data_IF_175842190962
#
_entry.id   IF_175842190962
#
_cell.length_a   1.000
_cell.length_b   1.000
_cell.length_c   1.000
_cell.angle_alpha   90.00
_cell.angle_beta   90.00
_cell.angle_gamma   90.00
#
_symmetry.space_group_name_H-M   'P 1'
#
loop_
_entity.id
_entity.type
_entity.pdbx_description
1 polymer ?
#
# COMPACT_ATOMS: atom_id res chain seq x y z
N UNK A 1 -7.12 -11.74 12.58
CA UNK A 1 -5.96 -13.14 12.80
C UNK A 1 -6.07 -13.87 11.69
N UNK A 2 -6.48 -13.98 10.25
CA UNK A 2 -6.18 -14.85 9.03
C UNK A 2 -4.87 -14.55 8.46
N UNK A 3 -4.47 -13.66 8.34
CA UNK A 3 -2.83 -13.07 7.87
C UNK A 3 -1.71 -13.60 8.33
N UNK A 4 -1.87 -12.72 9.43
CA UNK A 4 -0.58 -13.81 10.25
C UNK A 4 -0.29 -15.20 10.46
N UNK A 5 -1.35 -16.16 10.16
CA UNK A 5 -0.82 -17.53 10.17
C UNK A 5 -1.00 -18.00 8.74
N UNK A 6 -1.75 -17.34 7.43
CA UNK A 6 -1.26 -17.98 6.45
C UNK A 6 0.00 -17.30 6.34
N UNK A 7 0.94 -15.99 6.72
CA UNK A 7 1.38 -15.59 6.23
C UNK A 7 1.83 -14.72 4.99
N UNK A 8 0.62 -14.57 4.27
CA UNK A 8 0.31 -13.85 3.36
C UNK A 8 -0.12 -12.91 3.54
N UNK A 9 0.58 -11.95 3.07
CA UNK A 9 -0.06 -10.13 3.12
C UNK A 9 -1.00 -10.15 2.47
N UNK A 10 -2.20 -9.53 3.14
CA UNK A 10 -3.33 -8.92 2.50
C UNK A 10 -4.06 -10.14 1.63
N UNK A 11 -4.19 -11.44 2.62
CA UNK A 11 -4.91 -11.93 2.47
C UNK A 11 -6.06 -12.04 3.39
N UNK A 12 -6.63 -11.00 3.14
CA UNK A 12 -8.11 -10.53 3.97
C UNK A 12 -8.82 -10.30 2.98
N UNK A 13 -10.13 -9.58 3.90
CA UNK A 13 -10.63 -8.20 2.99
C UNK A 13 -10.44 -7.04 2.20
N UNK A 14 -9.35 -6.85 3.28
CA UNK A 14 -8.45 -5.46 3.18
C UNK A 14 -7.70 -5.93 1.83
N UNK A 15 -7.27 -7.12 1.84
CA UNK A 15 -6.64 -7.46 0.44
C UNK A 15 -7.62 -7.48 -0.98
N UNK A 16 -8.72 -7.90 -0.75
CA UNK A 16 -9.72 -8.15 -1.76
C UNK A 16 -10.35 -6.79 -2.19
N UNK A 17 -10.54 -5.71 -1.36
CA UNK A 17 -10.58 -4.53 -1.62
C UNK A 17 -9.41 -3.75 -2.78
N UNK A 18 -7.91 -4.10 -2.03
CA UNK A 18 -6.54 -4.00 -2.62
C UNK A 18 -6.48 -3.94 -3.91
N UNK A 19 -6.76 -5.37 -4.23
CA UNK A 19 -6.61 -5.97 -5.85
C UNK A 19 -7.93 -5.05 -6.53
N UNK A 20 -9.15 -4.85 -5.67
CA UNK A 20 -10.04 -4.18 -6.51
C UNK A 20 -9.46 -2.90 -7.07
N UNK A 21 -9.02 -1.88 -6.17
CA UNK A 21 -8.08 -0.67 -6.63
C UNK A 21 -7.10 -1.11 -7.58
N UNK A 22 -6.68 -1.68 -7.53
CA UNK A 22 -5.17 -1.97 -8.62
C UNK A 22 -5.96 -2.60 -9.85
N UNK A 23 -7.27 -2.98 -9.42
CA UNK A 23 -7.68 -4.03 -11.23
C UNK A 23 -6.68 -5.22 -11.15
N UNK A 24 -6.37 -5.69 -10.27
CA UNK A 24 -5.58 -7.01 -10.33
C UNK A 24 -6.20 -8.33 -9.92
N UNK A 25 -6.21 -9.52 -10.40
CA UNK A 25 -6.49 -10.99 -10.28
C UNK A 25 -5.64 -11.14 -8.71
N UNK A 26 -6.19 -12.18 -8.28
CA UNK A 26 -5.38 -12.52 -7.03
C UNK A 26 -4.32 -13.19 -7.49
N UNK A 27 -3.97 -14.13 -8.96
CA UNK A 27 -2.87 -15.00 -9.22
C UNK A 27 -2.01 -13.53 -9.19
N UNK A 28 -2.06 -12.41 -9.92
CA UNK A 28 -1.02 -11.74 -10.78
C UNK A 28 -0.93 -10.70 -9.29
N UNK A 29 -1.55 -10.66 -8.46
CA UNK A 29 -1.61 -9.50 -6.74
C UNK A 29 -0.58 -10.63 -6.43
N UNK A 30 -0.30 -12.01 -6.37
CA UNK A 30 0.63 -12.72 -5.69
C UNK A 30 1.82 -13.04 -6.35
N UNK A 31 1.83 -12.90 -7.51
CA UNK A 31 3.02 -13.15 -8.63
C UNK A 31 4.45 -12.24 -8.18
N UNK A 32 5.50 -12.99 -7.13
CA UNK A 32 6.64 -12.25 -6.63
C UNK A 32 7.05 -11.50 -7.74
N UNK A 33 7.16 -12.36 -9.21
CA UNK A 33 8.04 -11.38 -10.18
C UNK A 33 7.46 -10.15 -10.85
N UNK A 34 6.61 -9.64 -9.97
CA UNK A 34 5.48 -8.54 -10.19
C UNK A 34 5.20 -7.73 -9.41
N UNK A 35 4.87 -8.25 -8.50
CA UNK A 35 4.57 -7.19 -6.78
C UNK A 35 5.08 -7.43 -5.81
N UNK A 36 5.79 -6.92 -5.59
CA UNK A 36 6.73 -7.10 -4.34
C UNK A 36 5.46 -6.41 -2.94
N UNK A 37 5.69 -7.13 -1.39
CA UNK A 37 4.89 -6.61 -0.66
C UNK A 37 6.14 -5.99 0.28
N UNK A 38 6.44 -4.76 1.37
CA UNK A 38 6.96 -4.54 2.09
C UNK A 38 6.23 -3.80 3.05
N UNK A 39 5.97 -4.35 4.52
CA UNK A 39 5.32 -3.44 5.17
C UNK A 39 6.24 -2.67 6.30
N UNK A 40 5.77 -1.33 6.61
CA UNK A 40 6.64 -0.84 7.30
C UNK A 40 6.95 -1.46 8.89
N UNK A 41 6.13 -2.78 9.35
CA UNK A 41 7.26 -3.47 10.10
C UNK A 41 7.11 -4.78 9.86
N UNK A 42 8.40 -5.62 10.39
CA UNK A 42 8.40 -7.19 9.83
C UNK A 42 7.74 -7.84 10.74
N UNK A 43 7.01 -8.03 11.75
CA UNK A 43 6.40 -8.40 13.25
C UNK A 43 5.04 -7.65 13.50
N UNK A 44 4.09 -8.79 14.06
CA UNK A 44 3.14 -8.08 14.67
C UNK A 44 3.08 -6.92 15.73
N UNK A 45 3.11 -5.92 15.94
CA UNK A 45 2.64 -4.73 16.53
C UNK A 45 1.86 -5.07 18.18
N UNK A 46 1.21 -6.33 18.01
CA UNK A 46 0.28 -6.42 19.21
C UNK A 46 -0.65 -5.51 19.18
N UNK A 47 -1.95 -6.11 19.70
CA UNK A 47 -3.31 -4.99 19.95
C UNK A 47 -3.32 -3.98 20.88
N UNK A 48 -3.87 -2.93 21.05
CA UNK A 48 -4.30 -2.18 22.06
C UNK A 48 -4.93 -2.44 22.97
N UNK A 49 -5.56 -1.89 24.12
CA UNK A 49 -7.27 -2.26 25.16
C UNK A 49 -7.92 -2.36 24.24
N UNK A 50 -8.39 -1.79 22.93
CA UNK A 50 -9.35 -0.87 22.33
C UNK A 50 -9.41 -2.30 21.02
N UNK A 51 -8.60 -2.62 20.82
CA UNK A 51 -8.69 -4.07 19.65
C UNK A 51 -8.21 -3.65 18.84
N UNK A 52 -7.39 -2.44 18.59
CA UNK A 52 -6.39 -1.81 17.10
C UNK A 52 -5.12 -2.41 17.20
N UNK A 53 -4.88 -2.51 16.08
CA UNK A 53 -3.59 -2.84 16.05
C UNK A 53 -2.30 -1.47 16.57
N UNK A 54 -1.12 -1.73 17.46
CA UNK A 54 -0.42 -0.98 17.76
C UNK A 54 0.45 -0.55 16.48
N UNK A 55 1.33 0.48 16.68
CA UNK A 55 1.72 1.60 16.04
C UNK A 55 3.10 0.16 15.25
N UNK A 56 3.13 0.43 14.29
CA UNK A 56 4.91 -0.42 13.69
C UNK A 56 6.01 0.29 14.10
N UNK A 57 6.77 -0.75 15.10
CA UNK A 57 8.02 -0.67 15.72
C UNK A 57 8.78 0.22 15.43
N UNK A 58 9.45 1.09 15.89
CA UNK A 58 10.79 1.42 14.94
C UNK A 58 11.92 0.86 14.48
N UNK A 59 12.06 0.35 15.20
CA UNK A 59 13.32 -1.17 15.10
C UNK A 59 13.07 -1.71 13.70
N UNK A 60 11.82 -1.98 13.68
CA UNK A 60 11.56 -2.86 11.79
C UNK A 60 12.48 -1.88 10.58
N UNK A 61 12.05 -0.86 10.57
CA UNK A 61 12.17 0.33 10.01
C UNK A 61 13.72 0.33 9.95
N UNK A 62 13.90 1.32 10.99
CA UNK A 62 15.54 1.73 12.05
C UNK A 62 16.82 0.23 11.21
N UNK A 63 16.28 -0.61 11.26
CA UNK A 63 17.25 -2.16 11.39
C UNK A 63 17.63 -2.64 10.26
N UNK A 64 16.06 -2.74 9.19
CA UNK A 64 16.45 -3.71 8.12
C UNK A 64 15.64 -3.13 6.81
N UNK A 65 15.17 -2.11 6.98
CA UNK A 65 14.27 -1.05 5.76
C UNK A 65 15.30 -0.78 3.90
N UNK A 66 16.48 -0.43 4.79
CA UNK A 66 17.03 -0.04 3.83
C UNK A 66 17.66 -1.05 3.23
N UNK A 67 18.10 -2.00 3.13
CA UNK A 67 18.56 -3.42 2.81
C UNK A 67 17.50 -4.33 2.21
N UNK A 68 16.17 -4.21 2.73
CA UNK A 68 15.19 -4.75 1.95
C UNK A 68 14.86 -3.75 0.70
N UNK A 69 15.36 -2.39 0.59
CA UNK A 69 14.55 -1.68 0.09
C UNK A 69 15.54 -2.04 -1.59
N UNK A 70 17.57 -2.02 -0.92
CA UNK A 70 18.58 -2.33 -1.56
C UNK A 70 18.12 -3.55 -2.52
N UNK A 71 17.33 -4.34 -1.97
CA UNK A 71 17.41 -5.85 -2.63
C UNK A 71 16.41 -5.78 -3.66
N UNK A 72 15.10 -5.29 -3.45
CA UNK A 72 14.45 -4.75 -4.24
C UNK A 72 14.70 -4.16 -5.54
N UNK A 73 15.26 -3.45 -4.76
CA UNK A 73 15.50 -2.21 -6.22
C UNK A 73 14.36 -1.13 -6.55
N UNK A 74 15.08 -0.04 -7.37
CA UNK A 74 13.90 1.05 -7.69
C UNK A 74 12.40 0.58 -8.32
N UNK A 75 11.11 0.37 -7.83
CA UNK A 75 10.48 0.02 -8.59
C UNK A 75 10.03 1.10 -9.49
N UNK A 76 9.21 0.06 -10.63
CA UNK A 76 8.64 1.46 -11.51
C UNK A 76 7.35 1.84 -11.27
N UNK A 77 6.69 1.58 -10.26
CA UNK A 77 5.50 1.74 -9.31
C UNK A 77 5.27 1.68 -7.78
N UNK A 78 5.58 2.28 -7.22
CA UNK A 78 5.60 2.54 -5.72
C UNK A 78 4.26 2.82 -5.26
N UNK A 79 3.48 2.14 -4.73
CA UNK A 79 2.23 2.06 -4.09
C UNK A 79 2.18 2.29 -2.05
N UNK A 80 2.46 3.64 -1.51
CA UNK A 80 2.55 3.85 -0.35
C UNK A 80 1.19 3.58 0.67
N UNK A 81 0.90 2.27 1.62
CA UNK A 81 -0.28 2.55 1.53
C UNK A 81 -0.92 2.77 3.20
N UNK A 82 -0.97 4.04 3.48
CA UNK A 82 -1.96 3.84 4.93
C UNK A 82 -0.60 4.93 5.99
N UNK A 83 -0.80 5.77 6.63
CA UNK A 83 -0.49 7.05 7.71
C UNK A 83 1.43 6.52 8.05
N UNK A 84 1.51 5.57 8.80
CA UNK A 84 2.89 4.96 9.57
C UNK A 84 3.89 5.24 7.72
N UNK A 85 3.43 4.28 6.79
CA UNK A 85 4.47 4.44 5.61
C UNK A 85 4.70 5.42 4.47
N UNK A 86 3.26 6.15 4.43
CA UNK A 86 3.72 7.63 4.13
C UNK A 86 4.69 8.67 4.61
N UNK A 87 4.48 8.54 6.24
CA UNK A 87 5.42 9.09 7.21
C UNK A 87 7.09 8.96 6.99
N UNK A 88 6.94 7.50 6.47
CA UNK A 88 8.31 7.06 6.69
C UNK A 88 9.08 6.66 5.59
N UNK A 89 8.34 6.80 4.15
CA UNK A 89 8.44 7.02 2.84
C UNK A 89 8.40 8.05 2.53
N UNK A 90 7.71 9.05 3.30
CA UNK A 90 8.33 10.79 2.48
C UNK A 90 8.01 11.71 3.17
N UNK A 91 8.07 11.37 4.28
CA UNK A 91 8.46 12.30 5.93
C UNK A 91 7.31 13.37 5.72
N UNK A 92 6.33 12.81 4.77
CA UNK A 92 4.42 14.29 4.51
C UNK A 92 4.14 13.66 6.18
N UNK A 93 3.45 15.01 6.44
CA UNK A 93 2.30 14.96 7.83
C UNK A 93 1.05 15.72 7.29
N UNK A 94 0.19 15.20 7.59
CA UNK A 94 -1.22 16.05 7.49
C UNK A 94 -2.32 15.40 7.29
N UNK A 95 -3.62 16.11 6.94
CA UNK A 95 -4.84 15.29 6.51
C UNK A 95 -4.30 14.13 4.98
N UNK A 96 -4.37 13.43 5.55
CA UNK A 96 -4.68 12.23 4.61
C UNK A 96 -5.00 12.65 3.39
N UNK A 97 -6.54 13.16 3.18
CA UNK A 97 -7.02 13.77 1.69
C UNK A 97 -6.47 14.89 0.80
N UNK A 98 -5.47 15.33 1.42
CA UNK A 98 -4.34 16.42 1.16
C UNK A 98 -3.24 15.39 0.79
N UNK A 99 -3.01 14.45 1.50
CA UNK A 99 -1.54 14.29 0.87
C UNK A 99 -2.34 12.98 -0.48
N UNK A 100 -3.12 12.46 -0.51
CA UNK A 100 -3.78 11.52 -1.23
C UNK A 100 -3.98 12.40 -2.44
N UNK A 101 -4.46 13.45 -2.75
CA UNK A 101 -5.09 14.98 -3.33
C UNK A 101 -3.78 15.17 -4.04
N UNK A 102 -2.94 15.43 -3.67
CA UNK A 102 -1.28 15.67 -4.23
C UNK A 102 -0.86 14.84 -5.04
N UNK A 103 -0.72 13.35 -5.21
CA UNK A 103 -0.12 11.97 -6.07
C UNK A 103 0.50 12.98 -6.83
N UNK A 104 0.32 13.71 -7.49
CA UNK A 104 0.86 14.11 -8.88
C UNK A 104 2.05 15.06 -8.41
N UNK A 105 2.32 15.58 -7.23
CA UNK A 105 3.28 15.91 -6.87
C UNK A 105 4.55 15.32 -6.98
N UNK A 106 4.02 14.14 -6.85
CA UNK A 106 5.26 13.18 -5.97
C UNK A 106 5.99 12.42 -7.07
N UNK A 107 7.21 11.55 -6.86
CA UNK A 107 8.08 11.20 -8.10
C UNK A 107 7.14 10.50 -8.86
N UNK A 108 7.70 10.43 -10.20
CA UNK A 108 7.16 9.84 -10.79
C UNK A 108 6.53 8.19 -10.66
N UNK A 109 5.43 7.36 -11.17
CA UNK A 109 5.25 6.05 -10.67
C UNK A 109 5.15 6.20 -9.08
N UNK A 110 4.60 6.95 -8.09
CA UNK A 110 4.37 7.28 -6.86
C UNK A 110 3.14 7.24 -6.88
N UNK A 111 2.37 6.37 -5.75
CA UNK A 111 0.92 6.71 -5.47
C UNK A 111 1.01 5.94 -3.78
N UNK A 112 0.35 7.13 -3.45
CA UNK A 112 -0.35 7.34 -2.27
C UNK A 112 -1.80 6.62 -1.65
N UNK A 113 -1.97 6.01 -1.49
CA UNK A 113 -3.51 5.34 -0.66
C UNK A 113 -3.88 5.41 0.74
N UNK A 114 -5.29 5.17 1.23
CA UNK A 114 -5.62 4.96 2.42
C UNK A 114 -5.45 3.84 2.46
N UNK A 115 -5.39 3.16 4.00
CA UNK A 115 -5.71 1.94 4.32
C UNK A 115 -6.74 1.12 3.54
N UNK A 116 -6.43 0.02 3.30
CA UNK A 116 -7.79 -0.73 2.34
C UNK A 116 -8.82 -1.51 3.24
N UNK A 117 -8.31 -1.05 4.68
CA UNK A 117 -9.87 -1.48 5.53
C UNK A 117 -11.12 -0.99 5.38
N UNK A 118 -12.05 -2.23 5.38
CA UNK A 118 -13.37 -1.62 5.83
C UNK A 118 -13.86 -0.57 6.66
N UNK A 119 -12.78 -0.33 7.67
CA UNK A 119 -12.95 0.42 8.25
C UNK A 119 -12.99 2.20 7.67
N UNK A 120 -12.00 2.76 6.92
CA UNK A 120 -11.86 3.22 6.15
C UNK A 120 -13.04 3.87 5.17
N UNK A 121 -14.49 3.18 5.01
CA UNK A 121 -15.46 3.56 4.48
C UNK A 121 -16.20 4.65 4.32
N UNK A 122 -15.89 5.59 5.57
CA UNK A 122 -17.08 6.64 6.09
C UNK A 122 -15.75 8.22 5.59
N UNK A 123 -14.09 7.65 5.33
CA UNK A 123 -13.20 8.22 4.78
C UNK A 123 -13.27 8.62 3.53
N UNK A 124 -13.86 7.33 2.91
CA UNK A 124 -13.65 7.11 1.07
C UNK A 124 -14.65 8.45 1.13
N UNK A 125 -16.16 7.96 1.58
CA UNK A 125 -17.61 8.97 0.83
C UNK A 125 -17.14 10.27 1.41
N UNK A 126 -16.13 10.60 2.39
CA UNK A 126 -15.84 12.05 2.01
C UNK A 126 -15.16 12.76 1.07
N UNK A 127 -14.04 12.06 0.60
CA UNK A 127 -12.86 12.16 -0.37
C UNK A 127 -13.27 11.56 -1.51
N UNK A 128 -14.05 12.15 -2.20
CA UNK A 128 -14.24 11.49 -3.43
C UNK A 128 -13.29 11.52 -4.46
N UNK A 129 -12.82 12.69 -4.82
CA UNK A 129 -11.33 12.42 -5.34
C UNK A 129 -10.33 11.05 -5.52
N UNK A 130 -10.89 10.49 -4.56
CA UNK A 130 -9.75 9.05 -4.29
C UNK A 130 -10.49 8.40 -5.64
N UNK A 131 -11.76 8.32 -5.16
CA UNK A 131 -12.53 7.11 -6.12
C UNK A 131 -12.68 7.99 -7.96
N UNK A 132 -12.47 9.24 -7.61
CA UNK A 132 -13.05 10.38 -9.15
C UNK A 132 -11.88 10.17 -9.94
N UNK A 133 -10.26 10.12 -9.41
CA UNK A 133 -9.22 11.09 -10.29
C UNK A 133 -8.12 9.24 -9.63
N UNK A 134 -7.96 9.03 -8.31
CA UNK A 134 -6.55 8.79 -7.87
C UNK A 134 -6.67 7.44 -8.69
N UNK A 135 -8.02 6.37 -8.00
CA UNK A 135 -7.54 4.93 -8.70
C UNK A 135 -7.94 5.19 -10.18
N UNK A 136 -8.64 5.58 -11.26
CA UNK A 136 -8.20 5.55 -12.37
C UNK A 136 -6.50 5.66 -12.86
N UNK A 137 -6.21 6.69 -12.44
CA UNK A 137 -4.49 6.86 -12.92
C UNK A 137 -4.16 5.72 -11.94
N UNK A 138 -3.98 5.44 -10.60
CA UNK A 138 -3.18 4.54 -10.59
C UNK A 138 -3.26 3.18 -11.42
N UNK A 139 -4.70 2.74 -11.46
CA UNK A 139 -5.36 1.69 -12.73
C UNK A 139 -4.71 1.60 -14.11
N UNK A 140 -4.42 2.54 -14.70
CA UNK A 140 -4.06 3.00 -15.57
C UNK A 140 -2.18 2.31 -15.98
N UNK A 141 -1.75 3.11 -14.62
CA UNK A 141 -0.32 2.96 -14.16
C UNK A 141 -0.26 1.01 -13.83
N UNK A 142 -0.66 0.05 -13.36
CA UNK A 142 -1.16 -0.71 -13.47
C UNK A 142 -1.56 -1.25 -14.71
N UNK A 143 -2.19 -1.47 -14.99
CA UNK A 143 -3.02 -2.15 -16.25
C UNK A 143 -1.23 -1.84 -17.18
N UNK A 144 -0.59 -0.96 -17.52
CA UNK A 144 0.30 -0.71 -18.47
C UNK A 144 1.66 -1.62 -18.32
N UNK A 145 1.92 -1.73 -16.87
CA UNK A 145 2.82 -2.21 -16.67
C UNK A 145 2.63 -3.88 -16.09
N UNK A 146 1.35 -4.13 -16.16
CA UNK A 146 1.03 -5.50 -16.30
C UNK A 146 1.35 -6.03 -17.89
N UNK A 147 0.95 -5.47 -18.79
CA UNK A 147 0.54 -5.38 -20.36
C UNK A 147 2.48 -5.95 -20.54
N UNK A 148 3.30 -5.02 -19.98
CA UNK A 148 4.56 -5.55 -20.42
C UNK A 148 5.41 -6.24 -19.76
N UNK A 149 4.34 -6.57 -18.59
CA UNK A 149 5.08 -7.60 -18.04
C UNK A 149 4.82 -9.09 -18.42
N UNK A 150 3.96 -9.06 -19.47
CA UNK A 150 2.76 -10.49 -19.66
C UNK A 150 3.29 -10.49 -21.47
N UNK A 151 4.45 -9.49 -22.10
CA UNK A 151 4.83 -9.90 -22.97
C UNK A 151 6.50 -10.48 -23.15
N UNK A 152 6.89 -10.11 -21.72
CA UNK A 152 8.19 -10.46 -21.48
C UNK A 152 8.28 -11.61 -20.82
#
# INVERSE_FOLDING_TARGET
>A
MRVQQSGVPFDDRSGDRLRDWLGLDRDTFYDRRFVSFVPTAFCFPGYDTKGNDLPPPPICWDTWHDDVLAHIGPPRLRIIIGKYAIERHLGLKGPLSQVIADWRSYPNGTFVLPHPSWRNGGWLRKNPIFEAEVLPALRESVARLLAEYREN
#
